data_IF_730677015633
#
_entry.id   IF_730677015633
#
_cell.length_a   1.000
_cell.length_b   1.000
_cell.length_c   1.000
_cell.angle_alpha   90.00
_cell.angle_beta   90.00
_cell.angle_gamma   90.00
#
_symmetry.space_group_name_H-M   'P 1'
#
loop_
_entity.id
_entity.type
_entity.pdbx_description
1 polymer ?
#
# COMPACT_ATOMS: atom_id res chain seq x y z
N UNK A 1 -13.51 -24.60 15.36
CA UNK A 1 -13.02 -23.53 14.30
C UNK A 1 -11.76 -25.03 13.60
N UNK A 2 -12.20 -25.51 12.76
CA UNK A 2 -11.50 -26.32 11.75
C UNK A 2 -10.10 -26.08 11.36
N UNK A 3 -9.52 -26.86 11.64
CA UNK A 3 -7.59 -26.56 11.16
C UNK A 3 -7.87 -26.47 9.84
N UNK A 4 -7.75 -25.84 8.58
CA UNK A 4 -7.36 -26.43 7.70
C UNK A 4 -5.82 -26.74 7.45
N UNK A 5 -5.60 -28.09 7.22
CA UNK A 5 -4.56 -28.64 6.58
C UNK A 5 -4.24 -27.79 5.53
N UNK A 6 -3.30 -26.57 5.36
CA UNK A 6 -2.78 -26.11 4.10
C UNK A 6 -1.98 -27.49 3.35
N UNK A 7 -1.73 -27.80 2.51
CA UNK A 7 -1.02 -28.65 1.31
C UNK A 7 0.25 -28.06 1.25
N UNK A 8 1.34 -29.19 1.15
CA UNK A 8 2.49 -28.63 1.05
C UNK A 8 2.81 -27.17 -0.18
N UNK A 9 1.49 -27.71 -1.15
CA UNK A 9 2.25 -26.81 -2.15
C UNK A 9 1.06 -25.18 -1.54
N UNK A 10 -0.24 -25.19 -1.23
CA UNK A 10 -0.37 -24.21 0.20
C UNK A 10 0.30 -23.78 0.72
N UNK A 11 0.98 -24.00 1.04
CA UNK A 11 2.09 -23.36 2.37
C UNK A 11 3.42 -22.67 1.30
N UNK A 12 3.80 -23.82 0.34
CA UNK A 12 4.48 -22.54 -1.26
C UNK A 12 4.39 -21.53 -1.19
N UNK A 13 3.07 -21.86 -1.89
CA UNK A 13 2.33 -20.41 -2.38
C UNK A 13 2.34 -19.42 -1.49
N UNK A 14 2.13 -19.18 0.01
CA UNK A 14 1.84 -18.40 0.80
C UNK A 14 3.23 -17.84 1.08
N UNK A 15 4.30 -18.36 1.08
CA UNK A 15 5.55 -17.77 0.82
C UNK A 15 5.95 -16.65 -0.36
N UNK A 16 5.71 -16.97 -1.72
CA UNK A 16 5.06 -15.68 -2.68
C UNK A 16 4.41 -15.38 -2.25
N UNK A 17 3.28 -15.49 -2.13
CA UNK A 17 1.94 -14.57 -2.16
C UNK A 17 2.73 -12.95 -0.89
N UNK A 18 3.14 -13.78 0.12
CA UNK A 18 4.10 -12.91 1.63
C UNK A 18 5.28 -11.83 0.64
N UNK A 19 5.62 -12.23 -0.05
CA UNK A 19 6.84 -11.62 -0.77
C UNK A 19 6.82 -10.56 -1.68
N UNK A 20 5.49 -10.70 -2.58
CA UNK A 20 4.46 -10.02 -3.34
C UNK A 20 4.01 -8.85 -2.40
N UNK A 21 3.03 -9.08 -1.24
CA UNK A 21 2.82 -8.18 -0.52
C UNK A 21 3.60 -7.60 0.28
N UNK A 22 4.44 -7.98 0.58
CA UNK A 22 6.02 -6.74 1.06
C UNK A 22 6.29 -5.77 0.27
N UNK A 23 6.49 -6.07 -0.97
CA UNK A 23 7.01 -5.35 -2.18
C UNK A 23 6.03 -4.11 -2.08
N UNK A 24 4.78 -4.62 -2.39
CA UNK A 24 3.15 -3.86 -2.41
C UNK A 24 3.71 -2.99 -1.12
N UNK A 25 3.73 -3.26 -0.11
CA UNK A 25 3.46 -2.69 1.09
C UNK A 25 4.59 -0.92 1.06
N UNK A 26 5.89 -2.41 0.50
CA UNK A 26 6.92 -1.06 0.63
C UNK A 26 6.85 -0.01 -0.74
N UNK A 27 6.02 -0.23 -2.01
CA UNK A 27 5.70 0.41 -2.87
C UNK A 27 4.93 1.65 -2.54
N UNK A 28 3.27 1.18 -2.03
CA UNK A 28 2.47 1.98 -1.46
C UNK A 28 3.21 3.43 -0.29
N UNK A 29 3.87 2.68 0.48
CA UNK A 29 4.81 3.77 1.17
C UNK A 29 5.35 4.41 0.80
N UNK A 30 6.35 3.79 -0.36
CA UNK A 30 7.17 4.74 -0.84
C UNK A 30 7.14 5.83 -1.94
N UNK A 31 5.91 5.46 -2.35
CA UNK A 31 4.69 6.22 -3.43
C UNK A 31 4.25 7.63 -1.61
N UNK A 32 3.97 7.68 -1.22
CA UNK A 32 3.23 8.52 0.15
C UNK A 32 2.24 8.38 -0.40
N UNK A 33 1.28 7.18 -0.42
CA UNK A 33 -0.27 6.59 -0.60
C UNK A 33 -0.76 7.24 0.38
N UNK A 34 -0.30 6.65 1.27
CA UNK A 34 -0.77 7.09 2.69
C UNK A 34 -1.15 8.71 2.89
N UNK A 35 -0.20 9.50 3.06
CA UNK A 35 -0.05 11.06 3.06
C UNK A 35 -1.57 11.45 1.91
N UNK A 36 -1.66 11.26 1.05
CA UNK A 36 -1.87 11.57 -0.42
C UNK A 36 -3.61 11.06 0.32
N UNK A 37 -4.07 9.53 1.05
CA UNK A 37 -5.50 9.87 1.03
C UNK A 37 -5.98 10.47 2.61
N UNK A 38 -4.54 10.82 3.53
CA UNK A 38 -4.88 11.10 4.56
C UNK A 38 -4.99 13.06 4.80
N UNK A 39 -4.30 13.27 3.24
CA UNK A 39 -5.03 14.90 3.33
C UNK A 39 -6.39 14.75 2.17
N UNK A 40 -7.33 13.76 2.00
CA UNK A 40 -8.43 14.15 1.13
C UNK A 40 -9.66 13.37 2.29
N UNK A 41 -10.66 14.63 2.45
CA UNK A 41 -11.85 13.90 3.11
C UNK A 41 -13.05 13.21 3.16
N UNK A 42 -12.76 12.45 1.85
CA UNK A 42 -13.36 11.18 1.64
C UNK A 42 -12.91 10.16 0.27
N UNK A 43 -13.00 9.00 0.23
CA UNK A 43 -12.41 7.41 -0.82
C UNK A 43 -12.69 8.03 -1.63
N UNK A 44 -11.63 8.14 -2.53
CA UNK A 44 -11.23 8.27 -3.67
C UNK A 44 -10.87 7.02 -5.23
N UNK A 45 -11.32 7.01 -6.28
CA UNK A 45 -11.15 6.12 -7.05
C UNK A 45 -9.42 6.17 -7.49
N UNK A 46 -8.79 4.83 -7.99
CA UNK A 46 -7.31 5.07 -8.53
C UNK A 46 -7.50 5.66 -9.73
N UNK A 47 -8.27 5.82 -10.39
CA UNK A 47 -8.21 7.24 -11.86
C UNK A 47 -8.25 8.58 -11.16
N UNK A 48 -9.04 9.05 -9.83
CA UNK A 48 -8.84 9.74 -9.60
C UNK A 48 -7.50 10.35 -8.87
N UNK A 49 -6.80 9.57 -8.59
CA UNK A 49 -5.49 9.67 -7.37
C UNK A 49 -4.54 9.19 -8.78
N UNK A 50 -4.53 8.46 -9.66
CA UNK A 50 -3.46 8.51 -10.64
C UNK A 50 -3.41 10.12 -11.46
N UNK A 51 -4.72 10.25 -12.00
CA UNK A 51 -4.60 11.55 -12.64
C UNK A 51 -3.93 12.89 -12.01
N UNK A 52 -4.38 12.95 -10.49
CA UNK A 52 -3.70 13.78 -9.39
C UNK A 52 -2.05 14.26 -9.77
N UNK A 53 -1.39 12.48 -9.69
CA UNK A 53 -0.02 12.29 -9.74
C UNK A 53 0.68 12.01 -10.68
N UNK A 54 0.27 11.55 -11.61
CA UNK A 54 0.13 11.51 -13.48
C UNK A 54 0.87 9.95 -13.60
N UNK A 55 0.21 8.82 -12.56
CA UNK A 55 0.48 7.29 -12.91
C UNK A 55 -0.51 6.97 -13.52
N UNK A 56 -0.22 5.63 -13.50
CA UNK A 56 -1.03 4.87 -14.68
C UNK A 56 -2.30 4.35 -13.49
N UNK A 57 -3.81 4.45 -13.80
CA UNK A 57 -5.01 4.17 -13.38
C UNK A 57 -4.52 2.38 -12.77
N UNK A 58 -4.78 1.68 -13.43
CA UNK A 58 -4.64 0.19 -13.84
C UNK A 58 -3.60 0.12 -12.95
N UNK A 59 -2.55 0.38 -12.72
CA UNK A 59 -1.48 -0.62 -12.11
C UNK A 59 -1.65 0.00 -10.35
N UNK A 60 -1.98 1.15 -10.46
CA UNK A 60 -2.44 1.72 -8.79
C UNK A 60 -3.71 1.32 -8.37
N UNK A 61 -4.58 0.96 -8.93
CA UNK A 61 -5.96 -0.03 -8.50
C UNK A 61 -5.41 -1.20 -8.54
N UNK A 62 -3.95 -2.22 -8.70
CA UNK A 62 -3.82 -3.32 -8.69
C UNK A 62 -2.65 -3.31 -7.47
N UNK A 63 -2.14 -2.25 -7.21
CA UNK A 63 -1.66 -1.96 -5.57
C UNK A 63 -2.34 -1.87 -4.32
N UNK A 64 -3.41 -0.85 -4.64
CA UNK A 64 -4.60 -0.74 -4.48
C UNK A 64 -5.27 -1.75 -3.38
N UNK A 65 -5.47 -2.88 -4.44
CA UNK A 65 -6.26 -3.90 -4.23
C UNK A 65 -5.42 -5.21 -2.97
N UNK A 66 -4.17 -5.37 -3.30
CA UNK A 66 -3.42 -5.56 -2.82
C UNK A 66 -3.46 -5.57 -1.57
N UNK A 67 -3.38 -4.40 -0.96
CA UNK A 67 -3.09 -3.75 0.69
C UNK A 67 -4.56 -3.49 0.82
N UNK A 68 -5.25 -4.15 0.49
CA UNK A 68 -6.84 -4.13 0.92
C UNK A 68 -6.38 -5.47 1.53
N UNK A 69 -5.89 -6.27 1.20
CA UNK A 69 -5.70 -7.88 1.66
C UNK A 69 -4.86 -7.37 3.43
N UNK A 70 -3.92 -6.85 3.27
CA UNK A 70 -3.06 -6.33 4.48
C UNK A 70 -4.09 -5.10 5.28
N UNK A 71 -5.47 -4.92 5.14
CA UNK A 71 -6.52 -4.15 5.74
C UNK A 71 -5.56 -2.45 6.34
N UNK A 72 -4.65 -2.13 5.28
CA UNK A 72 -4.08 -1.03 5.23
C UNK A 72 -4.92 0.16 4.12
N UNK A 73 -5.67 -0.58 3.22
CA UNK A 73 -6.98 0.30 2.69
C UNK A 73 -8.47 -0.18 3.07
N UNK A 74 -9.11 0.69 2.45
CA UNK A 74 -10.51 -0.62 2.22
C UNK A 74 -10.86 -0.36 0.87
N UNK A 75 -11.19 -1.35 0.12
CA UNK A 75 -12.47 -0.92 -0.87
C UNK A 75 -13.74 -0.71 -0.93
N UNK A 76 -14.11 0.01 -1.49
CA UNK A 76 -15.75 0.53 -1.59
C UNK A 76 -16.25 0.18 -2.28
N UNK A 77 -16.64 -1.28 -3.24
CA UNK A 77 -17.69 -1.54 -4.73
C UNK A 77 -18.62 -0.69 -4.82
N UNK A 78 -18.39 -1.10 -5.63
CA UNK A 78 -19.69 -0.34 -6.48
C UNK A 78 -20.98 -1.33 -7.33
N UNK A 79 -22.14 -1.36 -7.57
CA UNK A 79 -22.75 -2.60 -7.80
C UNK A 79 -22.76 -3.03 -9.17
N UNK A 80 -21.87 -1.84 -10.12
CA UNK A 80 -21.79 -2.55 -11.78
C UNK A 80 -20.70 -2.35 -11.80
N UNK A 81 -19.77 -3.01 -11.83
CA UNK A 81 -17.92 -2.64 -11.99
C UNK A 81 -17.67 -3.16 -13.69
N UNK A 82 -17.58 -2.82 -14.67
CA UNK A 82 -17.49 -2.53 -15.90
C UNK A 82 -15.71 -2.16 -15.95
N UNK A 83 -15.61 -1.42 -15.39
CA UNK A 83 -13.75 -0.58 -15.16
C UNK A 83 -14.00 -0.44 -13.28
N UNK A 84 -13.64 -1.25 -12.47
CA UNK A 84 -13.06 -1.06 -11.43
C UNK A 84 -12.46 0.05 -10.41
N UNK A 85 -11.33 -0.27 -11.27
CA UNK A 85 -10.27 1.30 -11.84
C UNK A 85 -10.83 2.63 -11.20
N UNK A 86 -11.72 3.14 -12.14
CA UNK A 86 -12.77 4.25 -12.48
C UNK A 86 -14.13 4.53 -11.17
N UNK A 87 -14.55 3.10 -10.99
CA UNK A 87 -15.65 3.30 -9.84
C UNK A 87 -15.67 2.81 -8.61
N UNK A 88 -15.20 1.90 -8.39
CA UNK A 88 -14.53 1.24 -6.66
C UNK A 88 -13.94 2.36 -5.88
N UNK A 89 -14.01 2.44 -4.88
CA UNK A 89 -13.39 4.18 -3.91
C UNK A 89 -12.54 3.22 -3.07
N UNK A 90 -11.89 4.05 -2.78
CA UNK A 90 -10.47 3.63 -1.32
C UNK A 90 -10.39 4.34 -0.33
N UNK A 91 -10.44 4.41 0.79
CA UNK A 91 -10.24 4.85 1.93
C UNK A 91 -9.19 4.30 2.88
N UNK A 92 -8.21 4.83 3.52
CA UNK A 92 -7.95 4.80 4.61
C UNK A 92 -7.90 4.02 5.93
N UNK A 93 -7.42 2.99 6.15
CA UNK A 93 -7.69 2.07 7.46
C UNK A 93 -7.25 2.87 8.72
N UNK A 94 -7.20 2.49 9.49
CA UNK A 94 -6.57 2.66 11.23
C UNK A 94 -5.32 2.13 10.66
N UNK A 95 -4.65 0.90 10.09
CA UNK A 95 -3.54 0.40 10.46
C UNK A 95 -2.91 1.34 8.77
N UNK A 96 -3.63 1.29 8.12
CA UNK A 96 -2.99 2.44 7.34
C UNK A 96 -2.20 4.00 7.69
N UNK A 97 -3.39 4.43 8.35
CA UNK A 97 -2.94 5.65 9.04
C UNK A 97 -1.78 5.60 9.72
N UNK A 98 -1.11 4.28 10.11
CA UNK A 98 0.31 4.04 11.13
C UNK A 98 1.21 4.03 10.12
N UNK A 99 0.91 4.42 8.28
CA UNK A 99 2.00 4.32 7.32
C UNK A 99 1.98 5.92 6.83
N UNK A 100 1.50 6.96 7.22
CA UNK A 100 1.67 8.64 7.56
C UNK A 100 3.18 8.63 7.59
N UNK A 101 3.00 10.14 7.12
CA UNK A 101 4.91 10.69 7.49
C UNK A 101 4.63 11.03 8.74
N UNK A 102 3.57 11.40 9.45
CA UNK A 102 3.39 12.49 10.55
C UNK A 102 2.73 11.55 11.42
N UNK A 103 3.18 10.54 11.31
CA UNK A 103 2.26 9.30 12.42
C UNK A 103 3.25 9.03 13.18
N UNK A 104 3.02 9.14 15.09
CA UNK A 104 3.93 9.07 16.16
C UNK A 104 4.49 7.81 16.27
N UNK A 105 4.15 6.68 15.82
CA UNK A 105 4.91 5.35 15.67
C UNK A 105 6.03 5.21 14.42
N UNK A 106 5.97 6.20 13.88
CA UNK A 106 7.08 6.15 12.44
C UNK A 106 7.62 4.61 12.10
N UNK A 107 6.48 3.91 12.06
CA UNK A 107 6.53 2.23 11.12
C UNK A 107 6.61 2.68 10.03
N UNK A 108 6.11 3.77 9.02
CA UNK A 108 7.07 3.89 7.69
C UNK A 108 8.44 3.86 7.68
N UNK A 109 9.19 4.30 8.87
CA UNK A 109 10.60 4.62 8.58
C UNK A 109 11.12 3.28 8.31
N UNK A 110 10.29 1.71 8.79
CA UNK A 110 10.63 0.29 9.34
C UNK A 110 11.14 -0.20 7.88
N UNK A 111 9.81 0.00 7.12
CA UNK A 111 9.31 -0.03 5.90
C UNK A 111 10.27 0.91 4.67
N UNK A 112 10.63 1.69 4.59
CA UNK A 112 11.74 2.62 3.91
C UNK A 112 12.79 2.35 4.60
N UNK A 113 13.32 1.48 3.95
CA UNK A 113 14.65 1.44 3.55
C UNK A 113 15.44 2.14 3.12
N UNK A 114 15.79 3.29 3.61
CA UNK A 114 16.81 4.21 3.23
C UNK A 114 18.21 3.77 3.82
N UNK A 115 18.87 3.08 2.73
CA UNK A 115 19.97 2.38 2.62
C UNK A 115 21.15 3.14 2.91
N UNK A 116 22.39 2.95 3.73
CA UNK A 116 22.99 3.40 3.98
C UNK A 116 23.81 4.83 3.31
N UNK A 117 22.85 5.81 1.76
CA UNK A 117 23.44 6.44 0.80
C UNK A 117 22.43 7.72 1.00
N UNK A 118 21.71 7.90 1.72
CA UNK A 118 20.43 8.76 1.78
C UNK A 118 20.48 9.40 3.21
N UNK A 119 21.81 10.34 3.75
CA UNK A 119 21.41 11.21 4.03
C UNK A 119 22.59 11.65 5.64
N UNK A 120 23.19 10.97 5.87
CA UNK A 120 24.57 10.67 6.90
C UNK A 120 25.39 11.95 6.19
N UNK A 121 25.11 12.90 6.87
CA UNK A 121 25.59 14.21 6.24
C UNK A 121 27.40 14.30 6.96
N UNK A 122 27.49 12.76 7.30
CA UNK A 122 29.36 12.87 8.19
C UNK A 122 30.34 12.96 6.88
N UNK A 123 30.76 14.04 6.71
CA UNK A 123 31.77 13.98 5.99
C UNK A 123 33.11 13.10 6.29
N UNK A 124 33.22 11.96 5.85
CA UNK A 124 34.66 11.57 5.75
C UNK A 124 35.91 12.34 5.32
N UNK A 125 36.15 12.90 6.14
CA UNK A 125 37.41 13.69 5.96
C UNK A 125 38.53 12.62 6.05
N UNK A 126 39.23 12.58 4.63
CA UNK A 126 40.61 11.80 4.04
C UNK A 126 41.70 12.76 5.02
#
# INVERSE_FOLDING_TARGET
MAEQHTTGFGKYMSFITNRLLENTVWTFVELGIADIFAAVDKPQTAEELAKKQGWNSEYLYRLLRTVTDADIVREIKSDQTVEPEKTNRFELTEHGRLLTSDHPSKIRYLLCWDGPNKGTGVRYVI
#
